data_IF_253697394414
#
_entry.id   IF_253697394414
#
_cell.length_a   1.000
_cell.length_b   1.000
_cell.length_c   1.000
_cell.angle_alpha   90.00
_cell.angle_beta   90.00
_cell.angle_gamma   90.00
#
_symmetry.space_group_name_H-M   'P 1'
#
loop_
_entity.id
_entity.type
_entity.pdbx_description
1 polymer ?
#
# COMPACT_ATOMS: atom_id res chain seq x y z
N UNK A 1 28.17 -3.08 -44.90
CA UNK A 1 28.25 -3.08 -43.18
C UNK A 1 29.05 -2.71 -42.89
N UNK A 2 29.11 -2.15 -41.59
CA UNK A 2 30.14 -1.93 -41.00
C UNK A 2 30.21 -2.37 -39.56
N UNK A 3 31.48 -2.95 -38.96
CA UNK A 3 31.74 -3.73 -37.65
C UNK A 3 31.20 -3.53 -36.56
N UNK A 4 30.42 -3.70 -35.67
CA UNK A 4 30.03 -3.04 -34.33
C UNK A 4 31.08 -2.83 -33.28
N UNK A 5 32.12 -4.23 -33.37
CA UNK A 5 32.91 -3.45 -32.62
C UNK A 5 34.14 -2.93 -33.07
N UNK A 6 34.66 -2.61 -34.18
CA UNK A 6 35.70 -1.40 -35.13
C UNK A 6 35.37 -0.74 -35.69
N UNK A 7 34.17 -0.61 -36.05
CA UNK A 7 33.36 0.27 -37.17
C UNK A 7 34.01 0.15 -38.45
N UNK A 8 34.51 -1.01 -38.95
CA UNK A 8 35.29 -1.32 -39.93
C UNK A 8 34.47 -1.51 -41.11
N UNK A 9 34.54 -1.13 -42.67
CA UNK A 9 33.65 -1.80 -43.52
C UNK A 9 33.70 -3.55 -43.49
N UNK A 10 32.48 -4.19 -43.20
CA UNK A 10 33.09 -5.82 -43.50
C UNK A 10 32.11 -6.13 -44.92
N UNK A 11 32.90 -6.98 -45.44
CA UNK A 11 32.95 -7.43 -46.99
C UNK A 11 31.26 -8.46 -46.61
N UNK A 12 30.83 -9.02 -47.35
CA UNK A 12 29.62 -8.97 -47.60
C UNK A 12 29.67 -10.66 -47.06
N UNK A 13 30.23 -11.05 -46.63
CA UNK A 13 30.38 -12.44 -46.83
C UNK A 13 31.81 -13.26 -45.83
N UNK A 14 31.69 -14.06 -44.70
CA UNK A 14 32.77 -14.13 -44.10
C UNK A 14 32.06 -14.30 -42.37
N UNK A 15 32.07 -15.04 -41.72
CA UNK A 15 32.06 -15.35 -40.20
C UNK A 15 32.40 -14.21 -39.25
N UNK A 16 33.57 -13.88 -39.48
CA UNK A 16 34.38 -13.22 -38.55
C UNK A 16 34.82 -11.55 -39.23
N UNK A 17 35.08 -10.85 -38.19
CA UNK A 17 35.12 -9.75 -38.65
C UNK A 17 36.79 -10.05 -39.36
N UNK A 18 36.85 -9.07 -40.47
CA UNK A 18 38.77 -9.68 -41.08
C UNK A 18 39.91 -9.08 -40.18
N UNK A 19 39.20 -7.82 -39.96
CA UNK A 19 40.09 -6.65 -39.08
C UNK A 19 40.50 -7.01 -37.50
N UNK A 20 39.63 -6.82 -37.00
CA UNK A 20 39.24 -7.41 -35.56
C UNK A 20 38.91 -8.84 -34.87
N UNK A 21 38.78 -9.62 -35.84
CA UNK A 21 38.30 -11.03 -35.29
C UNK A 21 37.15 -11.41 -34.67
N UNK A 22 36.09 -10.21 -34.54
CA UNK A 22 34.82 -10.25 -34.55
C UNK A 22 34.04 -11.46 -34.96
N UNK A 23 33.05 -11.91 -34.45
CA UNK A 23 32.17 -12.72 -35.07
C UNK A 23 30.73 -12.25 -35.12
N UNK A 24 30.74 -12.40 -36.51
CA UNK A 24 29.28 -11.69 -36.96
C UNK A 24 27.54 -11.80 -36.53
N UNK A 25 27.85 -13.30 -35.42
CA UNK A 25 26.38 -13.97 -35.35
C UNK A 25 26.62 -13.72 -33.01
N UNK A 26 27.48 -12.53 -33.09
CA UNK A 26 26.68 -12.67 -31.45
C UNK A 26 25.54 -12.25 -31.51
N UNK A 27 24.79 -12.92 -31.52
CA UNK A 27 23.53 -12.79 -31.15
C UNK A 27 23.58 -12.35 -29.47
N UNK A 28 23.27 -11.10 -29.77
CA UNK A 28 22.22 -10.32 -28.41
C UNK A 28 21.40 -10.93 -27.97
N UNK A 29 21.59 -11.67 -26.97
CA UNK A 29 20.35 -12.69 -26.32
C UNK A 29 19.81 -11.26 -25.74
N UNK A 30 18.79 -11.08 -26.28
CA UNK A 30 17.20 -10.13 -25.23
C UNK A 30 17.61 -11.16 -24.45
N UNK A 31 17.52 -10.96 -23.09
CA UNK A 31 17.42 -11.54 -22.29
C UNK A 31 15.83 -11.61 -21.66
N UNK A 32 15.02 -12.43 -22.60
CA UNK A 32 13.92 -12.92 -22.16
C UNK A 32 13.91 -14.32 -22.65
N UNK A 33 14.29 -15.38 -21.42
CA UNK A 33 14.58 -16.46 -22.00
C UNK A 33 12.77 -17.31 -22.16
N UNK A 34 13.17 -18.08 -23.44
CA UNK A 34 11.63 -18.84 -23.88
C UNK A 34 11.78 -20.40 -22.79
N UNK A 35 11.80 -19.92 -21.39
CA UNK A 35 11.45 -20.93 -20.38
C UNK A 35 9.92 -21.38 -21.10
N UNK A 36 9.34 -22.55 -20.64
CA UNK A 36 8.01 -22.43 -20.88
C UNK A 36 7.21 -21.31 -19.60
N UNK A 37 5.98 -20.43 -20.06
CA UNK A 37 5.22 -19.46 -19.32
C UNK A 37 4.77 -20.39 -18.55
N UNK A 38 5.13 -20.44 -17.08
CA UNK A 38 4.75 -21.26 -16.30
C UNK A 38 3.81 -19.71 -15.64
N UNK A 39 3.12 -18.92 -16.75
CA UNK A 39 2.36 -17.82 -16.59
C UNK A 39 1.42 -17.64 -15.28
N UNK A 40 2.45 -17.12 -14.03
CA UNK A 40 1.63 -17.30 -12.55
C UNK A 40 0.10 -15.84 -12.62
N UNK A 41 -0.69 -17.09 -12.31
CA UNK A 41 -2.04 -16.73 -12.33
C UNK A 41 -2.32 -15.00 -12.03
N UNK A 42 -3.13 -14.00 -12.75
CA UNK A 42 -3.09 -13.11 -12.13
C UNK A 42 -4.43 -13.20 -11.17
N UNK A 43 -5.20 -14.14 -11.41
CA UNK A 43 -6.06 -14.13 -10.30
C UNK A 43 -5.64 -14.34 -9.13
N UNK A 44 -4.97 -15.66 -8.98
CA UNK A 44 -4.12 -15.12 -7.96
C UNK A 44 -3.65 -14.32 -7.02
N UNK A 45 -2.79 -13.34 -7.53
CA UNK A 45 -2.29 -12.38 -7.89
C UNK A 45 -3.52 -11.11 -7.05
N UNK A 46 -4.53 -11.13 -7.89
CA UNK A 46 -5.79 -9.89 -7.43
C UNK A 46 -6.30 -10.56 -6.03
N UNK A 47 -6.78 -12.14 -6.01
CA UNK A 47 -7.60 -12.17 -4.90
C UNK A 47 -6.65 -12.08 -3.56
N UNK A 48 -4.90 -12.75 -3.60
CA UNK A 48 -4.39 -12.35 -2.64
C UNK A 48 -4.22 -10.87 -1.78
N UNK A 49 -4.37 -9.96 -2.70
CA UNK A 49 -4.24 -8.57 -3.01
C UNK A 49 -5.49 -8.02 -1.67
N UNK A 50 -6.31 -8.30 -2.08
CA UNK A 50 -7.65 -8.14 -1.57
C UNK A 50 -7.90 -8.68 -0.04
N UNK A 51 -7.17 -9.65 0.73
CA UNK A 51 -6.81 -10.47 1.69
C UNK A 51 -6.18 -9.56 2.53
N UNK A 52 -5.03 -9.25 1.95
CA UNK A 52 -3.48 -9.02 2.71
C UNK A 52 -2.92 -7.52 2.14
N UNK A 53 -2.73 -6.46 2.47
CA UNK A 53 -2.36 -5.12 1.55
C UNK A 53 -1.05 -5.53 1.63
N UNK A 54 -0.32 -5.26 0.34
CA UNK A 54 0.83 -5.69 -0.30
C UNK A 54 1.38 -6.79 -0.16
N UNK A 55 0.39 -7.92 -0.29
CA UNK A 55 1.02 -9.23 -0.91
C UNK A 55 0.86 -9.52 -2.89
N UNK A 56 0.10 -8.52 -3.11
CA UNK A 56 0.33 -8.54 -4.63
C UNK A 56 1.63 -8.13 -5.11
N UNK A 57 2.04 -7.13 -4.00
CA UNK A 57 3.69 -6.92 -4.93
C UNK A 57 4.73 -8.18 -4.37
N UNK A 58 4.62 -9.08 -3.46
CA UNK A 58 5.31 -9.83 -3.09
C UNK A 58 4.95 -10.59 -4.56
N UNK A 59 3.74 -11.01 -5.24
CA UNK A 59 3.47 -11.83 -5.95
C UNK A 59 4.57 -11.78 -7.06
N UNK A 60 4.40 -10.44 -7.75
CA UNK A 60 5.05 -10.30 -8.95
C UNK A 60 7.04 -10.04 -8.91
N UNK A 61 7.11 -10.26 -7.28
CA UNK A 61 8.87 -10.40 -7.26
C UNK A 61 9.19 -8.98 -6.57
N UNK A 62 8.66 -8.10 -6.44
CA UNK A 62 9.26 -6.77 -5.63
C UNK A 62 8.92 -7.31 -4.34
N UNK A 63 9.20 -7.61 -3.86
CA UNK A 63 8.73 -7.79 -2.07
C UNK A 63 9.27 -6.73 -1.21
N UNK A 64 10.38 -5.97 -1.56
CA UNK A 64 10.42 -4.80 -0.76
C UNK A 64 9.12 -3.93 -0.97
N UNK A 65 8.70 -3.81 -1.75
CA UNK A 65 7.41 -2.54 -1.88
C UNK A 65 6.58 -3.47 -1.22
N UNK A 66 6.30 -4.52 -1.29
CA UNK A 66 4.81 -5.33 -0.65
C UNK A 66 5.10 -4.98 0.95
N UNK A 67 6.14 -5.52 1.62
CA UNK A 67 6.81 -5.75 2.72
C UNK A 67 6.01 -4.11 3.68
N UNK A 68 6.59 -2.65 2.85
CA UNK A 68 6.24 -1.52 3.22
C UNK A 68 5.28 -1.08 3.03
N UNK A 69 3.92 -2.22 2.44
CA UNK A 69 2.36 -1.52 2.21
C UNK A 69 2.20 -2.47 3.37
N UNK A 70 2.48 -3.71 3.64
CA UNK A 70 2.07 -4.35 4.78
C UNK A 70 2.39 -3.47 5.96
N UNK A 71 3.26 -3.20 6.42
CA UNK A 71 3.58 -2.44 7.75
C UNK A 71 3.08 -0.85 7.90
N UNK A 72 3.32 -0.42 6.60
CA UNK A 72 2.59 0.82 6.50
C UNK A 72 0.65 0.71 7.13
N UNK A 73 0.16 -0.19 5.92
CA UNK A 73 -1.20 -0.70 6.63
C UNK A 73 -1.66 -1.12 8.03
N UNK A 74 -0.53 -2.02 8.37
CA UNK A 74 -0.83 -2.14 9.96
C UNK A 74 -0.63 -1.02 10.87
N UNK A 75 0.45 0.05 10.83
CA UNK A 75 0.49 1.40 11.48
C UNK A 75 -1.15 2.39 11.30
N UNK A 76 -1.38 2.12 10.19
CA UNK A 76 -2.72 2.94 9.86
C UNK A 76 -3.71 2.28 10.54
N UNK A 77 -3.72 1.21 10.57
CA UNK A 77 -5.13 0.24 11.08
C UNK A 77 -4.78 0.93 12.89
N UNK A 78 -3.82 0.87 13.30
CA UNK A 78 -3.39 0.95 14.71
C UNK A 78 -3.62 2.01 14.99
N UNK A 79 -3.06 2.60 14.47
CA UNK A 79 -3.65 4.37 14.48
C UNK A 79 -4.81 4.73 14.16
N UNK A 80 -5.68 4.50 13.55
CA UNK A 80 -7.23 4.66 13.43
C UNK A 80 -7.91 3.78 14.24
N UNK A 81 -7.56 3.42 15.05
CA UNK A 81 -8.37 2.42 16.50
C UNK A 81 -8.03 3.33 17.69
N UNK A 82 -6.68 3.67 17.54
CA UNK A 82 -6.31 4.54 18.88
C UNK A 82 -6.71 6.46 18.64
N UNK A 83 -7.59 6.82 17.20
CA UNK A 83 -8.10 7.91 17.37
C UNK A 83 -9.81 7.49 17.36
N UNK A 84 -10.02 6.85 16.82
CA UNK A 84 -11.58 6.51 16.69
C UNK A 84 -12.02 6.29 18.01
N UNK A 85 -11.32 5.22 18.76
CA UNK A 85 -11.96 5.05 19.54
C UNK A 85 -12.31 5.87 20.93
N UNK A 86 -11.45 7.00 21.51
CA UNK A 86 -11.39 8.12 22.12
C UNK A 86 -12.37 8.82 21.98
N UNK A 87 -12.55 8.92 20.27
CA UNK A 87 -13.14 10.19 20.21
C UNK A 87 -14.89 9.47 20.15
N UNK A 88 -15.17 8.65 20.17
CA UNK A 88 -16.20 7.65 20.28
C UNK A 88 -16.72 7.78 21.98
N UNK A 89 -15.70 7.72 22.85
CA UNK A 89 -15.87 8.02 23.87
C UNK A 89 -16.32 9.09 24.56
N UNK A 90 -15.37 10.07 24.05
CA UNK A 90 -15.63 11.94 23.75
C UNK A 90 -16.70 12.16 24.12
N UNK A 91 -17.72 11.57 22.63
CA UNK A 91 -18.65 11.81 21.92
C UNK A 91 -19.85 11.04 23.32
N UNK A 92 -19.63 10.02 24.17
CA UNK A 92 -20.42 9.30 24.30
C UNK A 92 -20.81 10.08 25.68
N UNK A 93 -19.81 10.78 26.18
CA UNK A 93 -19.23 11.32 27.73
C UNK A 93 -20.05 12.95 27.43
N UNK A 94 -20.04 13.29 26.41
CA UNK A 94 -20.94 14.55 25.95
C UNK A 94 -22.37 14.58 25.90
N UNK A 95 -22.70 13.15 25.47
CA UNK A 95 -24.39 12.99 25.30
C UNK A 95 -24.19 12.79 26.97
N UNK A 96 -23.66 12.01 28.09
CA UNK A 96 -23.96 11.86 29.27
C UNK A 96 -24.16 13.37 29.69
N UNK A 97 -22.97 14.16 29.81
CA UNK A 97 -22.90 15.51 30.57
C UNK A 97 -24.57 16.66 30.06
N UNK A 98 -24.36 16.54 28.63
CA UNK A 98 -25.88 16.98 28.27
C UNK A 98 -27.02 16.80 29.41
N UNK A 99 -27.25 15.21 29.20
CA UNK A 99 -28.09 15.02 30.15
C UNK A 99 -27.96 14.74 31.56
N UNK A 100 -27.21 14.80 31.84
CA UNK A 100 -27.31 15.03 33.26
C UNK A 100 -26.87 16.61 34.09
N UNK A 101 -26.83 17.90 33.14
CA UNK A 101 -26.74 18.95 33.39
C UNK A 101 -28.50 19.52 33.22
N UNK A 102 -29.02 18.69 32.21
CA UNK A 102 -30.61 18.53 32.14
C UNK A 102 -31.19 18.12 33.44
N UNK A 103 -31.12 17.22 34.21
CA UNK A 103 -31.73 16.48 35.29
C UNK A 103 -31.46 17.17 36.54
N UNK A 104 -30.01 17.87 36.53
CA UNK A 104 -29.74 18.72 37.68
C UNK A 104 -30.94 19.53 37.51
N UNK A 105 -30.54 20.50 36.24
CA UNK A 105 -31.16 21.97 36.43
C UNK A 105 -32.64 21.61 36.15
N UNK A 106 -33.86 20.64 36.56
CA UNK A 106 -34.70 20.04 36.56
C UNK A 106 -35.03 20.14 38.28
N UNK A 107 -33.98 19.38 38.53
CA UNK A 107 -34.27 19.36 40.20
C UNK A 107 -33.87 20.52 41.25
N UNK A 108 -33.20 21.24 40.48
CA UNK A 108 -32.87 22.52 41.02
C UNK A 108 -34.38 23.76 41.15
N UNK A 109 -34.94 23.10 39.63
CA UNK A 109 -36.37 24.24 39.25
C UNK A 109 -37.51 23.78 40.24
N UNK A 110 -37.15 22.34 40.56
CA UNK A 110 -38.21 22.26 41.01
C UNK A 110 -38.51 22.34 42.59
N UNK A 111 -36.95 22.60 43.21
CA UNK A 111 -36.65 23.03 44.19
C UNK A 111 -37.00 24.50 44.40
N UNK A 112 -36.85 25.19 43.63
CA UNK A 112 -36.98 26.86 43.43
C UNK A 112 -38.55 26.89 43.62
N UNK A 113 -39.43 26.20 43.05
CA UNK A 113 -41.10 25.85 42.73
C UNK A 113 -41.35 25.70 43.95
N UNK A 114 -40.90 24.95 44.91
CA UNK A 114 -41.48 24.65 45.93
C UNK A 114 -41.27 25.28 47.25
N UNK A 115 -40.39 25.86 47.09
CA UNK A 115 -39.55 26.64 48.20
C UNK A 115 -39.76 28.36 47.95
N UNK A 116 -39.86 28.66 47.20
CA UNK A 116 -39.89 29.82 46.21
C UNK A 116 -38.51 30.50 46.48
N UNK A 117 -37.51 30.05 46.85
CA UNK A 117 -35.80 30.41 46.98
C UNK A 117 -34.58 29.38 46.80
N UNK A 118 -33.91 30.08 46.19
CA UNK A 118 -32.39 28.83 45.96
C UNK A 118 -32.41 27.86 46.99
N UNK A 119 -31.74 26.74 46.77
CA UNK A 119 -31.20 25.62 47.54
C UNK A 119 -29.67 26.20 47.84
N UNK A 120 -29.67 27.07 47.95
CA UNK A 120 -28.23 27.89 48.37
C UNK A 120 -27.71 29.42 48.85
#
# INVERSE_FOLDING_TARGET
MYCAKCGKELPAEGRYCPSCGADRYEEKKDQCGSAPLNLKDEATGLILSIIIPGTGHMYVGRADMGIMILLASVILVIAGFLVIFPWAIAFALWIWNVYDANKRLNAYNECVRSTGRPPY
#
